data_IF_703041788834
#
_entry.id   IF_703041788834
#
_cell.length_a   1.000
_cell.length_b   1.000
_cell.length_c   1.000
_cell.angle_alpha   90.00
_cell.angle_beta   90.00
_cell.angle_gamma   90.00
#
_symmetry.space_group_name_H-M   'P 1'
#
loop_
_entity.id
_entity.type
_entity.pdbx_description
1 polymer ?
#
# COMPACT_ATOMS: atom_id res chain seq x y z
N UNK A 1 -37.07 -67.27 61.64
CA UNK A 1 -36.50 -66.11 62.24
C UNK A 1 -35.48 -65.26 62.40
N UNK A 2 -35.61 -63.82 62.12
CA UNK A 2 -34.41 -63.07 62.18
C UNK A 2 -33.75 -63.42 60.42
N UNK A 3 -33.54 -62.22 59.79
CA UNK A 3 -32.89 -60.76 59.53
C UNK A 3 -31.62 -60.99 58.98
N UNK A 4 -31.33 -60.20 57.79
CA UNK A 4 -30.97 -58.80 57.44
C UNK A 4 -30.34 -58.55 56.27
N UNK A 5 -31.34 -57.05 55.72
CA UNK A 5 -31.06 -56.80 54.36
C UNK A 5 -29.68 -56.27 54.28
N UNK A 6 -28.83 -56.69 53.28
CA UNK A 6 -27.69 -55.99 52.74
C UNK A 6 -27.37 -55.63 51.47
N UNK A 7 -27.67 -54.12 51.13
CA UNK A 7 -27.58 -53.47 50.29
C UNK A 7 -25.70 -53.66 49.77
N UNK A 8 -25.13 -53.90 48.81
CA UNK A 8 -24.26 -53.88 47.98
C UNK A 8 -23.72 -52.64 46.37
N UNK A 9 -23.75 -52.01 46.15
CA UNK A 9 -23.15 -51.10 45.60
C UNK A 9 -22.82 -51.18 44.04
N UNK A 10 -23.75 -50.87 43.41
CA UNK A 10 -22.96 -51.25 41.28
C UNK A 10 -22.29 -49.60 41.24
N UNK A 11 -21.05 -49.95 41.21
CA UNK A 11 -20.21 -48.60 41.06
C UNK A 11 -19.83 -48.63 39.16
N UNK A 12 -20.83 -47.74 38.91
CA UNK A 12 -20.78 -46.89 37.25
C UNK A 12 -19.24 -46.35 37.53
N UNK A 13 -18.46 -46.57 37.24
CA UNK A 13 -16.99 -46.02 36.60
C UNK A 13 -17.66 -44.87 35.21
N UNK A 14 -18.56 -43.76 35.68
CA UNK A 14 -18.17 -43.08 34.47
C UNK A 14 -17.38 -41.80 34.36
N UNK A 15 -16.61 -42.40 32.95
CA UNK A 15 -14.93 -41.69 32.88
C UNK A 15 -15.86 -40.16 32.14
N UNK A 16 -15.89 -39.09 33.02
CA UNK A 16 -15.84 -38.10 32.42
C UNK A 16 -14.95 -37.51 31.42
N UNK A 17 -15.04 -37.41 30.09
CA UNK A 17 -15.02 -36.32 29.13
C UNK A 17 -14.41 -35.41 29.59
N UNK A 18 -13.16 -35.07 30.22
CA UNK A 18 -12.81 -33.65 30.56
C UNK A 18 -12.65 -33.15 29.29
N UNK A 19 -14.18 -32.21 28.16
CA UNK A 19 -13.79 -31.52 27.54
C UNK A 19 -13.12 -30.12 28.41
N UNK A 20 -11.98 -30.40 28.45
CA UNK A 20 -11.52 -29.05 28.77
C UNK A 20 -12.04 -27.94 28.09
N UNK A 21 -12.67 -27.00 28.88
CA UNK A 21 -13.03 -25.32 28.77
C UNK A 21 -11.78 -24.78 28.45
N UNK A 22 -11.75 -24.74 26.57
CA UNK A 22 -10.85 -23.67 26.18
C UNK A 22 -10.85 -22.10 26.79
N UNK A 23 -10.02 -22.09 27.80
CA UNK A 23 -9.82 -20.14 27.66
C UNK A 23 -10.17 -19.61 26.82
N UNK A 24 -10.83 -18.38 26.93
CA UNK A 24 -11.53 -17.19 25.69
C UNK A 24 -10.09 -17.20 25.45
N UNK A 25 -10.10 -17.60 23.34
CA UNK A 25 -8.78 -17.59 22.90
C UNK A 25 -8.00 -16.22 22.80
N UNK A 26 -7.07 -15.89 23.50
CA UNK A 26 -6.07 -14.00 24.00
C UNK A 26 -6.22 -14.59 22.09
N UNK A 27 -7.04 -13.24 21.45
CA UNK A 27 -6.80 -13.06 20.26
C UNK A 27 -5.56 -11.97 20.01
N UNK A 28 -4.89 -12.06 18.75
CA UNK A 28 -4.18 -10.95 18.94
C UNK A 28 -4.18 -9.58 17.59
N UNK A 29 -4.74 -8.48 18.44
CA UNK A 29 -5.60 -7.37 17.85
C UNK A 29 -4.23 -7.12 16.94
N UNK A 30 -4.30 -6.53 15.16
CA UNK A 30 -4.30 -5.80 14.63
C UNK A 30 -4.60 -4.54 14.23
N UNK A 31 -4.18 -3.69 14.57
CA UNK A 31 -5.37 -2.09 13.80
C UNK A 31 -5.39 -2.05 12.26
N UNK A 32 -6.06 -1.57 11.60
CA UNK A 32 -6.40 -0.66 10.33
C UNK A 32 -6.87 0.77 10.38
N UNK A 33 -5.92 1.16 9.85
CA UNK A 33 -6.40 2.91 9.98
C UNK A 33 -5.76 3.13 8.71
N UNK A 34 -7.43 2.96 7.54
CA UNK A 34 -7.07 3.53 6.32
C UNK A 34 -8.43 4.48 5.93
N UNK A 35 -7.97 4.93 4.32
CA UNK A 35 -8.84 5.57 3.63
C UNK A 35 -9.80 4.62 3.57
N UNK A 36 -11.37 4.74 4.09
CA UNK A 36 -12.11 3.80 3.31
C UNK A 36 -13.12 4.21 3.04
N UNK A 37 -13.43 5.55 3.02
CA UNK A 37 -14.20 6.68 2.99
C UNK A 37 -13.20 7.86 2.03
N UNK A 38 -14.04 9.29 1.64
CA UNK A 38 -13.02 10.18 1.18
C UNK A 38 -12.10 10.22 -0.34
N UNK A 39 -11.24 11.41 -0.40
CA UNK A 39 -10.80 11.81 -1.76
C UNK A 39 -10.19 9.98 -2.41
N UNK A 40 -9.44 9.45 -1.53
CA UNK A 40 -8.53 8.26 -1.73
C UNK A 40 -8.91 6.93 -1.67
N UNK A 41 -9.73 7.28 -1.09
CA UNK A 41 -10.70 5.84 -0.82
C UNK A 41 -10.66 4.14 -1.38
N UNK A 42 -10.20 4.68 -2.94
CA UNK A 42 -9.89 3.14 -4.05
C UNK A 42 -8.87 2.64 -3.39
N UNK A 43 -8.01 3.51 -3.11
CA UNK A 43 -6.51 2.67 -2.42
C UNK A 43 -6.98 2.08 -0.63
N UNK A 44 -7.33 2.59 0.34
CA UNK A 44 -7.27 1.86 1.42
C UNK A 44 -8.89 0.83 1.02
N UNK A 45 -9.52 0.49 0.62
CA UNK A 45 -10.19 -0.07 0.38
C UNK A 45 -9.43 -1.22 -0.49
N UNK A 46 -8.65 -1.14 -1.50
CA UNK A 46 -8.29 -2.51 -1.96
C UNK A 46 -7.05 -2.99 -1.25
N UNK A 47 -5.98 -2.28 -0.34
CA UNK A 47 -5.66 -2.34 0.96
C UNK A 47 -5.90 -3.49 1.65
N UNK A 48 -7.08 -3.11 2.25
CA UNK A 48 -7.67 -3.28 3.51
C UNK A 48 -8.42 -4.99 2.81
N UNK A 49 -8.70 -5.15 1.27
CA UNK A 49 -9.30 -6.24 1.07
C UNK A 49 -8.04 -7.34 0.98
N UNK A 50 -6.76 -7.03 0.23
CA UNK A 50 -5.40 -7.76 1.06
C UNK A 50 -5.38 -8.17 1.68
N UNK A 51 -5.61 -7.34 3.17
CA UNK A 51 -5.33 -7.48 4.12
C UNK A 51 -6.08 -8.53 4.59
N UNK A 52 -7.52 -8.57 4.72
CA UNK A 52 -8.66 -9.28 4.81
C UNK A 52 -8.15 -10.79 4.16
N UNK A 53 -8.05 -10.65 2.94
CA UNK A 53 -8.08 -11.65 2.64
C UNK A 53 -6.46 -12.83 3.20
N UNK A 54 -5.19 -12.18 3.34
CA UNK A 54 -3.98 -12.66 4.03
C UNK A 54 -4.65 -13.19 5.39
N UNK A 55 -5.17 -12.85 6.23
CA UNK A 55 -5.69 -12.58 7.67
C UNK A 55 -6.33 -13.92 8.08
N UNK A 56 -7.69 -13.93 6.82
CA UNK A 56 -9.01 -14.79 6.60
C UNK A 56 -7.81 -16.44 6.64
N UNK A 57 -7.02 -16.00 5.25
CA UNK A 57 -6.08 -17.59 5.29
C UNK A 57 -5.43 -17.95 6.10
N UNK A 58 -4.81 -17.24 6.67
CA UNK A 58 -3.79 -17.49 8.15
C UNK A 58 -4.50 -18.13 9.58
N UNK A 59 -6.00 -17.12 9.53
CA UNK A 59 -6.87 -17.50 10.67
C UNK A 59 -7.29 -19.02 10.31
N UNK A 60 -7.76 -19.64 9.40
CA UNK A 60 -8.18 -20.62 8.40
C UNK A 60 -7.31 -21.74 8.69
N UNK A 61 -5.67 -21.17 9.00
CA UNK A 61 -4.99 -21.85 8.97
C UNK A 61 -4.57 -22.38 10.15
N UNK A 62 -5.24 -21.93 11.52
CA UNK A 62 -5.16 -21.88 12.65
C UNK A 62 -4.27 -20.66 13.70
N UNK A 63 -4.35 -19.45 12.52
CA UNK A 63 -3.50 -18.53 13.22
C UNK A 63 -2.39 -18.72 13.47
N UNK A 64 -1.82 -18.36 14.78
CA UNK A 64 -0.09 -17.83 15.39
C UNK A 64 0.18 -18.68 16.68
N UNK A 65 0.31 -19.87 16.35
CA UNK A 65 0.52 -20.49 17.95
C UNK A 65 -1.23 -20.83 18.17
N UNK A 66 -1.73 -21.02 17.29
CA UNK A 66 -3.15 -21.39 18.23
C UNK A 66 -3.92 -20.41 18.28
N UNK A 67 -3.51 -19.14 18.43
CA UNK A 67 -4.34 -17.57 18.56
C UNK A 67 -4.69 -17.10 16.95
N UNK A 68 -6.29 -16.54 17.13
CA UNK A 68 -6.20 -16.06 15.95
C UNK A 68 -6.20 -14.66 15.94
N UNK A 69 -6.60 -14.10 14.85
CA UNK A 69 -5.65 -12.55 14.26
C UNK A 69 -7.10 -12.02 14.44
N UNK A 70 -7.34 -10.72 15.23
CA UNK A 70 -8.75 -9.72 15.16
C UNK A 70 -8.41 -8.37 14.62
N UNK A 71 -8.67 -8.05 13.27
CA UNK A 71 -8.90 -6.79 12.72
C UNK A 71 -9.69 -6.02 13.52
N UNK A 72 -8.73 -4.96 13.74
CA UNK A 72 -9.67 -3.54 14.59
C UNK A 72 -9.37 -2.53 13.52
N UNK A 73 -10.52 -2.41 12.58
CA UNK A 73 -10.51 -1.81 11.01
C UNK A 73 -11.45 -0.61 11.61
N UNK A 74 -10.59 0.89 11.28
CA UNK A 74 -11.34 2.30 11.53
C UNK A 74 -10.84 2.93 10.53
N UNK A 75 -11.79 4.10 9.67
CA UNK A 75 -12.07 4.58 8.49
C UNK A 75 -11.40 5.48 8.56
N UNK A 76 -10.68 6.37 8.50
CA UNK A 76 -9.30 7.71 8.68
C UNK A 76 -10.36 8.54 7.54
N UNK A 77 -11.07 8.82 6.72
CA UNK A 77 -12.25 9.16 5.61
C UNK A 77 -11.29 10.20 4.43
N UNK A 78 -9.88 10.10 4.38
CA UNK A 78 -8.73 10.64 4.29
C UNK A 78 -8.42 12.05 4.82
N UNK A 79 -8.75 11.73 5.52
CA UNK A 79 -8.62 13.14 6.81
C UNK A 79 -7.38 12.99 8.10
N UNK A 80 -5.91 13.63 8.33
CA UNK A 80 -5.21 13.39 8.85
C UNK A 80 -5.53 13.79 10.35
N UNK A 81 -6.30 14.64 10.76
CA UNK A 81 -7.00 14.39 12.05
C UNK A 81 -7.58 13.63 12.57
N UNK A 82 -8.64 12.73 12.00
CA UNK A 82 -8.93 11.53 12.22
C UNK A 82 -7.90 10.46 12.17
N UNK A 83 -7.00 10.40 10.95
CA UNK A 83 -5.88 9.24 11.06
C UNK A 83 -4.81 9.63 12.45
N UNK A 84 -4.81 10.60 12.65
CA UNK A 84 -4.29 11.19 13.98
C UNK A 84 -4.78 10.44 15.48
N UNK A 85 -6.18 10.22 15.31
CA UNK A 85 -6.92 10.62 16.64
C UNK A 85 -7.47 8.60 16.64
N UNK A 86 -7.62 8.48 15.05
CA UNK A 86 -7.97 6.25 15.44
C UNK A 86 -6.32 5.87 15.56
N UNK A 87 -4.79 6.05 15.29
CA UNK A 87 -4.07 5.70 15.76
C UNK A 87 -3.60 5.79 17.05
N UNK A 88 -4.52 6.20 17.78
CA UNK A 88 -4.11 6.62 19.32
C UNK A 88 -4.96 6.04 20.07
N UNK A 89 -6.75 6.12 19.62
CA UNK A 89 -7.39 5.23 19.91
C UNK A 89 -7.10 3.42 20.08
N UNK A 90 -6.11 3.19 18.59
CA UNK A 90 -5.84 1.62 18.63
C UNK A 90 -4.44 1.43 19.24
N UNK A 91 -3.42 2.53 19.33
CA UNK A 91 -2.37 1.91 20.46
C UNK A 91 -2.96 1.87 21.75
N UNK A 92 -3.74 3.25 22.17
CA UNK A 92 -4.38 3.39 24.15
C UNK A 92 -5.09 2.16 24.41
N UNK A 93 -6.46 2.38 23.40
CA UNK A 93 -7.77 1.65 24.43
C UNK A 93 -8.31 0.17 23.51
N UNK A 94 -7.68 0.14 22.28
CA UNK A 94 -7.76 -1.38 21.95
C UNK A 94 -6.46 -2.03 22.17
N UNK A 95 -5.10 -1.36 22.19
CA UNK A 95 -3.93 -1.77 22.95
C UNK A 95 -3.30 -2.67 21.41
N UNK A 96 -3.47 -2.32 20.28
CA UNK A 96 -2.96 -3.34 19.56
C UNK A 96 -1.87 -3.43 18.95
N UNK A 97 -1.25 -4.77 18.47
CA UNK A 97 0.11 -5.48 18.63
C UNK A 97 0.51 -5.03 17.77
N UNK A 98 0.35 -4.24 16.79
CA UNK A 98 1.15 -3.30 15.00
C UNK A 98 -0.71 -2.62 14.43
N UNK A 99 0.04 -1.65 14.14
CA UNK A 99 -1.05 -1.06 13.26
C UNK A 99 -0.37 -1.16 11.31
N UNK A 100 -1.44 -0.52 10.50
CA UNK A 100 -1.29 -0.97 9.44
C UNK A 100 -2.03 -0.44 8.55
N UNK A 101 -1.26 0.34 7.88
CA UNK A 101 -1.45 2.13 7.22
C UNK A 101 -0.77 2.97 7.82
N UNK A 102 -1.79 4.22 7.08
CA UNK A 102 -2.12 4.60 6.00
C UNK A 102 -2.02 3.82 4.82
N UNK A 103 -2.61 4.44 3.54
CA UNK A 103 -2.26 4.11 2.52
C UNK A 103 -1.36 5.81 1.75
N UNK A 104 -1.92 6.72 1.80
CA UNK A 104 -0.98 7.67 1.50
C UNK A 104 -0.04 8.19 2.60
N UNK A 105 1.39 8.47 2.13
CA UNK A 105 2.39 9.07 2.46
C UNK A 105 2.06 10.35 3.44
N UNK A 106 0.93 11.37 3.62
CA UNK A 106 0.47 12.06 3.95
C UNK A 106 0.03 11.82 5.69
N UNK A 107 -1.07 10.85 5.71
CA UNK A 107 -2.07 10.27 6.55
C UNK A 107 -0.95 9.02 7.03
N UNK A 108 0.22 8.55 6.49
CA UNK A 108 0.87 7.90 7.62
C UNK A 108 1.88 8.30 8.21
N UNK A 109 1.91 9.82 7.30
CA UNK A 109 3.13 10.75 8.45
C UNK A 109 2.15 11.18 9.96
N UNK A 110 1.06 11.50 9.57
CA UNK A 110 -0.01 11.95 10.80
C UNK A 110 0.14 11.19 11.96
N UNK A 111 0.55 9.50 11.34
CA UNK A 111 0.84 8.51 12.56
C UNK A 111 1.95 8.19 13.69
N UNK A 112 3.04 8.78 12.80
CA UNK A 112 3.88 9.02 13.38
C UNK A 112 4.69 8.87 14.37
N UNK A 113 4.07 10.27 14.77
CA UNK A 113 4.27 10.52 15.95
C UNK A 113 3.78 9.49 17.40
N UNK A 114 2.21 9.26 16.91
CA UNK A 114 1.77 8.58 17.85
C UNK A 114 2.51 7.01 17.57
N UNK A 115 2.37 6.41 17.31
CA UNK A 115 3.45 5.27 16.68
C UNK A 115 5.39 5.31 17.33
N UNK A 116 5.68 6.21 17.15
CA UNK A 116 6.49 6.54 18.05
C UNK A 116 6.24 6.46 19.95
N UNK A 117 5.58 7.62 20.28
CA UNK A 117 5.22 7.49 21.51
C UNK A 117 4.93 6.54 21.93
N UNK A 118 3.39 5.71 21.44
CA UNK A 118 3.18 4.32 22.15
C UNK A 118 4.24 3.21 22.15
N UNK A 119 4.76 3.45 20.96
CA UNK A 119 5.46 2.11 20.82
C UNK A 119 4.79 1.21 19.93
N UNK A 120 4.10 1.29 19.17
CA UNK A 120 3.48 0.42 18.23
C UNK A 120 3.83 0.77 17.12
N UNK A 121 4.18 -0.58 16.60
CA UNK A 121 4.66 -0.54 14.81
C UNK A 121 3.51 -0.48 14.40
N UNK A 122 4.21 0.84 13.05
CA UNK A 122 3.40 1.28 12.00
C UNK A 122 3.50 0.84 10.62
N UNK A 123 3.03 0.01 10.06
CA UNK A 123 3.65 -0.36 8.37
C UNK A 123 2.66 -0.38 7.43
N UNK A 124 3.00 0.90 6.80
CA UNK A 124 1.99 1.43 5.59
C UNK A 124 2.37 0.47 4.34
N UNK A 125 1.16 0.34 3.92
CA UNK A 125 1.94 -0.64 2.56
C UNK A 125 2.15 0.13 1.85
N UNK A 126 1.60 1.13 0.91
CA UNK A 126 2.10 2.29 0.06
C UNK A 126 2.60 3.40 -0.24
N UNK A 127 2.83 3.84 1.98
CA UNK A 127 3.33 5.24 1.26
C UNK A 127 4.93 5.43 0.64
N UNK A 128 4.84 5.94 -0.08
CA UNK A 128 6.23 6.30 -0.65
C UNK A 128 7.22 7.01 -0.92
N UNK A 129 6.93 8.87 0.00
CA UNK A 129 7.88 9.52 -0.12
C UNK A 129 8.92 9.06 1.49
N UNK A 130 10.17 9.43 0.95
CA UNK A 130 11.35 9.13 1.20
C UNK A 130 11.34 9.51 2.93
N UNK A 131 10.44 10.72 3.42
CA UNK A 131 10.21 10.99 4.61
C UNK A 131 9.34 10.43 5.52
N UNK A 132 8.81 9.65 4.96
CA UNK A 132 7.95 8.59 6.04
C UNK A 132 8.54 7.88 6.88
N UNK A 133 9.59 6.67 6.77
CA UNK A 133 10.18 6.17 7.64
C UNK A 133 11.60 6.97 7.94
N UNK A 134 11.48 8.33 8.07
CA UNK A 134 13.43 8.88 7.98
C UNK A 134 12.74 10.32 8.52
N UNK A 135 13.35 11.50 9.20
CA UNK A 135 13.34 12.66 9.18
C UNK A 135 14.50 13.47 8.19
N UNK A 136 15.28 12.75 7.49
CA UNK A 136 16.57 12.72 6.57
C UNK A 136 17.42 12.87 7.78
N UNK A 137 17.46 12.35 9.01
CA UNK A 137 19.10 12.24 10.30
C UNK A 137 18.49 11.18 10.47
N UNK A 138 17.31 10.38 11.50
CA UNK A 138 17.15 9.58 12.30
C UNK A 138 16.03 9.26 11.40
N UNK A 139 16.56 7.07 11.69
CA UNK A 139 15.12 6.70 11.54
C UNK A 139 13.96 6.88 12.35
N UNK A 140 12.62 6.81 12.15
CA UNK A 140 11.50 6.63 12.57
C UNK A 140 11.46 5.12 13.14
N UNK A 141 11.28 5.26 15.12
CA UNK A 141 12.15 3.57 15.08
C UNK A 141 10.91 2.59 15.07
N UNK A 142 9.44 3.25 14.98
CA UNK A 142 8.13 2.52 14.73
C UNK A 142 7.50 2.45 13.85
N UNK A 143 8.24 2.50 12.39
CA UNK A 143 7.72 2.78 11.15
C UNK A 143 8.57 2.65 10.58
N UNK A 144 7.50 1.83 9.25
CA UNK A 144 8.17 0.85 8.02
C UNK A 144 7.34 0.93 6.80
N UNK A 145 7.61 0.48 6.14
CA UNK A 145 6.44 0.20 4.53
C UNK A 145 7.04 -0.64 3.82
N UNK A 146 6.11 -1.44 3.44
CA UNK A 146 6.44 -2.46 2.39
C UNK A 146 6.18 -2.05 0.34
N UNK A 147 5.76 -0.50 0.28
CA UNK A 147 6.33 -0.14 -1.08
C UNK A 147 7.75 0.39 -1.53
N UNK A 148 8.22 0.59 -2.23
CA UNK A 148 9.42 1.41 -2.25
C UNK A 148 9.47 2.75 -2.40
N UNK A 149 10.53 3.53 -2.30
CA UNK A 149 10.58 4.58 -2.03
C UNK A 149 10.46 5.88 -3.44
N UNK A 150 9.56 7.09 -3.13
CA UNK A 150 9.26 8.33 -4.16
C UNK A 150 10.57 8.40 -5.14
N UNK A 151 12.03 8.46 -4.66
CA UNK A 151 13.51 8.91 -5.03
C UNK A 151 13.78 7.31 -6.27
N UNK A 152 13.78 6.64 -6.03
CA UNK A 152 13.44 5.17 -6.49
C UNK A 152 12.32 5.76 -7.55
N UNK A 153 11.38 5.94 -7.69
CA UNK A 153 9.99 5.87 -8.73
C UNK A 153 10.48 6.57 -9.34
N UNK A 154 10.78 8.12 -9.11
CA UNK A 154 11.14 9.31 -9.58
C UNK A 154 11.88 8.91 -10.62
N UNK A 155 13.20 8.65 -10.23
CA UNK A 155 14.40 8.10 -11.07
C UNK A 155 13.96 6.90 -12.38
N UNK A 156 13.35 6.22 -12.00
CA UNK A 156 12.39 5.04 -12.59
C UNK A 156 11.79 5.73 -13.50
N UNK A 157 10.97 6.56 -13.31
CA UNK A 157 10.21 6.87 -14.69
C UNK A 157 10.69 7.91 -15.61
N UNK A 158 11.39 8.72 -14.88
CA UNK A 158 12.91 9.50 -15.13
C UNK A 158 13.86 8.81 -16.60
N UNK A 159 14.50 7.73 -16.36
CA UNK A 159 14.96 6.90 -17.00
C UNK A 159 14.06 5.91 -18.35
N UNK A 160 12.75 5.38 -17.42
CA UNK A 160 11.60 5.56 -18.75
C UNK A 160 11.30 6.58 -19.79
N UNK A 161 11.02 7.63 -19.48
CA UNK A 161 10.97 8.49 -20.33
C UNK A 161 12.17 9.15 -21.30
N UNK A 162 13.50 9.04 -20.86
CA UNK A 162 14.45 9.41 -21.80
C UNK A 162 15.28 7.88 -22.20
N UNK A 163 15.21 6.70 -21.63
CA UNK A 163 16.00 6.22 -22.67
C UNK A 163 15.48 4.59 -22.99
N UNK A 164 13.97 4.50 -22.67
CA UNK A 164 12.79 4.01 -23.54
C UNK A 164 11.89 4.73 -24.26
N UNK A 165 11.72 5.74 -23.80
CA UNK A 165 10.51 6.37 -24.74
C UNK A 165 11.30 7.38 -25.75
N UNK A 166 13.08 7.10 -25.61
CA UNK A 166 13.89 8.64 -26.12
C UNK A 166 13.36 9.86 -25.86
N UNK A 167 12.60 10.54 -24.90
CA UNK A 167 11.80 11.80 -24.84
C UNK A 167 12.97 12.48 -23.72
N UNK A 168 13.25 14.24 -24.07
CA UNK A 168 14.10 14.69 -23.87
C UNK A 168 13.79 16.40 -23.27
N UNK A 169 12.28 16.55 -23.81
CA UNK A 169 11.69 17.71 -23.13
C UNK A 169 10.31 17.60 -22.32
N UNK A 170 10.50 17.47 -21.19
CA UNK A 170 9.44 17.15 -20.09
C UNK A 170 8.57 18.39 -19.86
N UNK A 171 7.41 18.53 -19.56
CA UNK A 171 6.65 19.46 -18.83
C UNK A 171 6.04 18.35 -17.26
N UNK A 172 6.24 18.66 -16.31
CA UNK A 172 5.78 18.46 -15.15
C UNK A 172 4.16 19.38 -14.96
N UNK A 173 3.38 18.59 -14.42
CA UNK A 173 2.06 18.61 -13.61
C UNK A 173 1.80 18.34 -12.73
N UNK A 174 2.30 18.57 -11.61
CA UNK A 174 1.88 18.41 -10.12
C UNK A 174 1.56 18.88 -9.02
N UNK A 175 0.95 18.26 -8.52
CA UNK A 175 0.09 18.69 -7.08
C UNK A 175 0.76 19.09 -5.90
N UNK A 176 0.91 20.45 -5.97
CA UNK A 176 1.46 21.17 -5.16
C UNK A 176 0.81 21.19 -3.13
N UNK A 177 -0.18 20.60 -3.13
CA UNK A 177 -0.31 20.26 -1.66
C UNK A 177 0.34 18.51 -1.35
N UNK A 178 0.78 17.98 -1.99
CA UNK A 178 1.34 16.75 -1.86
C UNK A 178 2.48 16.44 -1.65
N UNK A 179 3.03 15.83 -0.81
CA UNK A 179 4.66 16.04 -0.24
C UNK A 179 5.08 14.69 -1.12
N UNK A 180 4.00 13.61 -1.57
CA UNK A 180 4.52 12.12 -2.40
C UNK A 180 4.43 12.61 -3.92
N UNK A 181 3.47 13.94 -4.40
CA UNK A 181 3.53 14.65 -6.00
C UNK A 181 4.93 15.39 -5.72
N UNK A 182 5.27 16.49 -5.10
CA UNK A 182 6.44 17.14 -4.78
C UNK A 182 8.12 16.23 -5.20
N UNK A 183 8.08 14.78 -3.73
CA UNK A 183 9.08 14.12 -4.17
C UNK A 183 9.32 13.59 -5.50
N UNK A 184 7.64 13.12 -6.25
CA UNK A 184 8.58 12.17 -7.72
C UNK A 184 8.74 13.87 -8.29
N UNK A 185 8.09 14.76 -8.31
CA UNK A 185 8.37 15.65 -9.32
C UNK A 185 10.01 16.27 -9.35
N UNK A 186 10.67 16.50 -8.17
CA UNK A 186 11.90 16.97 -7.97
C UNK A 186 12.52 15.96 -8.29
N UNK A 187 12.67 14.43 -8.15
CA UNK A 187 13.46 13.78 -8.63
C UNK A 187 13.12 13.28 -9.89
N UNK A 188 12.22 13.16 -11.05
CA UNK A 188 12.07 12.91 -12.23
C UNK A 188 12.68 14.32 -12.29
N UNK A 189 12.80 15.63 -12.17
CA UNK A 189 13.35 16.52 -12.81
C UNK A 189 14.81 15.86 -12.72
N UNK A 190 15.20 16.20 -11.69
CA UNK A 190 17.07 15.86 -11.45
C UNK A 190 17.24 14.96 -12.32
N UNK A 191 16.80 13.89 -12.24
CA UNK A 191 17.60 12.78 -12.85
C UNK A 191 17.10 12.71 -14.37
N UNK A 192 15.97 13.52 -14.81
CA UNK A 192 15.58 13.20 -16.11
C UNK A 192 16.50 14.42 -16.86
N UNK A 193 17.14 15.49 -16.37
CA UNK A 193 17.81 16.68 -16.39
C UNK A 193 19.83 15.66 -16.95
N UNK A 194 19.94 15.07 -15.35
CA UNK A 194 20.77 14.36 -15.54
C UNK A 194 21.40 12.92 -17.09
N UNK A 195 20.19 12.84 -17.44
CA UNK A 195 19.83 12.01 -18.65
C UNK A 195 19.92 12.45 -20.00
N UNK A 196 20.14 14.40 -19.66
CA UNK A 196 20.43 14.76 -20.93
C UNK A 196 18.97 16.14 -21.72
N UNK A 197 18.07 15.24 -20.87
CA UNK A 197 16.60 16.02 -20.90
C UNK A 197 16.49 17.21 -20.64
N UNK A 198 15.30 17.99 -20.68
CA UNK A 198 15.01 19.32 -20.70
C UNK A 198 13.63 19.37 -19.75
N UNK A 199 13.13 19.96 -18.87
CA UNK A 199 12.10 20.25 -18.21
C UNK A 199 11.71 21.39 -18.46
N UNK A 200 10.89 21.64 -19.65
CA UNK A 200 10.48 23.02 -20.20
C UNK A 200 9.85 23.58 -19.57
N UNK A 201 8.75 23.25 -18.74
CA UNK A 201 7.83 24.01 -18.12
C UNK A 201 7.52 22.95 -16.62
N UNK A 202 7.31 23.60 -15.40
CA UNK A 202 6.73 22.87 -14.08
C UNK A 202 5.45 23.74 -13.56
N UNK A 203 4.79 22.80 -13.91
CA UNK A 203 3.23 23.36 -13.60
C UNK A 203 2.76 22.80 -12.11
N UNK A 204 1.41 23.58 -12.05
CA UNK A 204 1.11 22.97 -10.64
C UNK A 204 -0.78 22.97 -11.04
N UNK A 205 -1.23 22.19 -9.87
CA UNK A 205 -2.76 21.74 -8.98
C UNK A 205 -2.64 21.67 -7.65
N UNK A 206 -4.14 21.32 -7.36
CA UNK A 206 -3.88 21.16 -5.71
C UNK A 206 -5.22 19.89 -5.83
N UNK A 207 -4.76 19.17 -5.15
CA UNK A 207 -5.69 18.16 -4.87
C UNK A 207 -6.92 18.59 -4.69
N UNK A 208 -8.31 18.60 -5.37
CA UNK A 208 -9.77 18.81 -5.27
C UNK A 208 -9.91 19.25 -6.49
N UNK A 209 -8.83 19.53 -7.29
CA UNK A 209 -8.74 20.59 -7.92
C UNK A 209 -9.85 19.63 -9.42
N UNK A 210 -10.84 20.39 -10.18
CA UNK A 210 -11.63 19.43 -11.11
C UNK A 210 -11.38 20.02 -12.38
N UNK A 211 -10.93 21.20 -12.37
CA UNK A 211 -10.87 22.18 -13.55
C UNK A 211 -9.33 22.43 -14.34
N UNK A 212 -8.69 21.79 -15.29
CA UNK A 212 -7.25 21.85 -15.61
C UNK A 212 -7.00 22.57 -17.12
N UNK A 213 -8.47 23.23 -17.41
CA UNK A 213 -8.42 23.37 -18.91
C UNK A 213 -7.33 24.59 -19.22
N UNK A 214 -7.44 25.43 -18.00
CA UNK A 214 -6.23 26.57 -18.06
C UNK A 214 -4.98 26.06 -18.52
N UNK A 215 -4.47 25.37 -17.20
CA UNK A 215 -3.11 25.11 -17.59
C UNK A 215 -2.88 24.25 -18.71
N UNK A 216 -3.54 23.13 -19.45
CA UNK A 216 -3.38 21.99 -20.29
C UNK A 216 -3.75 22.79 -21.46
N UNK A 217 -4.34 23.64 -21.75
CA UNK A 217 -4.62 24.96 -22.57
C UNK A 217 -3.20 25.64 -22.98
N UNK A 218 -2.22 26.13 -21.78
CA UNK A 218 -1.24 26.64 -22.37
C UNK A 218 0.23 25.63 -22.38
N UNK A 219 0.17 24.33 -21.65
CA UNK A 219 0.85 23.21 -21.79
C UNK A 219 0.39 22.58 -23.48
N UNK A 220 -0.64 22.94 -23.67
CA UNK A 220 -0.59 22.30 -25.52
C UNK A 220 0.42 23.11 -26.50
N UNK A 221 0.47 24.27 -25.87
CA UNK A 221 1.40 25.52 -26.59
C UNK A 221 2.87 25.06 -26.79
N UNK A 222 3.32 24.72 -25.88
CA UNK A 222 4.63 24.39 -25.33
C UNK A 222 5.53 23.04 -26.64
N UNK A 223 6.64 23.13 -26.81
CA UNK A 223 7.27 21.89 -27.65
C UNK A 223 7.83 21.12 -26.15
N UNK A 224 6.72 20.23 -26.19
CA UNK A 224 7.42 19.24 -25.47
C UNK A 224 6.74 17.41 -25.83
N UNK A 225 7.61 16.32 -24.71
CA UNK A 225 7.39 15.07 -25.97
C UNK A 225 7.04 14.17 -25.09
N UNK A 226 6.96 14.21 -23.69
CA UNK A 226 6.64 13.77 -22.39
C UNK A 226 6.10 14.87 -21.32
N UNK A 227 4.22 14.52 -20.97
CA UNK A 227 3.90 15.12 -19.56
C UNK A 227 4.12 13.82 -18.36
N UNK A 228 4.46 14.74 -17.75
CA UNK A 228 5.04 13.61 -16.13
C UNK A 228 4.29 14.60 -15.00
N UNK A 229 3.07 13.39 -14.89
CA UNK A 229 1.59 14.13 -13.59
C UNK A 229 1.85 13.08 -12.31
N UNK A 230 2.96 13.32 -11.74
CA UNK A 230 2.67 12.99 -10.07
C UNK A 230 1.70 13.35 -9.34
N UNK A 231 0.98 12.42 -9.11
CA UNK A 231 -0.82 12.56 -8.44
C UNK A 231 -1.35 11.78 -8.34
N UNK A 232 -2.15 11.55 -7.19
CA UNK A 232 -3.57 10.45 -7.47
C UNK A 232 -5.02 10.44 -8.48
N UNK A 233 -5.31 9.24 -8.62
CA UNK A 233 -6.62 9.02 -9.83
C UNK A 233 -7.05 9.79 -9.83
N UNK A 234 -8.08 10.65 -8.76
CA UNK A 234 -9.35 11.73 -8.65
C UNK A 234 -8.68 13.00 -9.91
N UNK A 235 -8.04 13.13 -9.83
CA UNK A 235 -7.13 14.32 -10.12
C UNK A 235 -6.41 14.06 -11.65
N UNK A 236 -5.49 13.40 -11.59
CA UNK A 236 -5.22 12.72 -12.61
C UNK A 236 -6.11 11.92 -13.72
N UNK A 237 -6.87 11.44 -13.36
CA UNK A 237 -7.98 10.99 -14.35
C UNK A 237 -8.80 12.13 -15.18
N UNK A 238 -8.92 13.55 -14.62
CA UNK A 238 -9.44 14.28 -15.03
C UNK A 238 -8.44 14.71 -15.95
N UNK A 239 -7.38 15.13 -15.46
CA UNK A 239 -5.99 15.63 -16.07
C UNK A 239 -5.59 15.31 -17.46
N UNK A 240 -5.64 13.36 -17.42
CA UNK A 240 -5.45 13.05 -19.06
C UNK A 240 -6.63 13.13 -19.62
N UNK A 241 -8.03 13.33 -19.24
CA UNK A 241 -9.30 13.25 -20.27
C UNK A 241 -8.91 14.61 -21.01
N UNK A 242 -8.79 16.21 -19.85
CA UNK A 242 -8.93 17.45 -20.52
C UNK A 242 -7.33 17.00 -21.31
N UNK A 243 -6.25 16.65 -20.84
CA UNK A 243 -5.15 16.73 -21.80
C UNK A 243 -5.50 16.35 -23.04
N UNK A 244 -5.79 15.30 -23.29
CA UNK A 244 -6.23 14.79 -24.58
C UNK A 244 -7.33 15.93 -25.25
N UNK A 245 -8.52 16.24 -24.61
CA UNK A 245 -9.39 17.02 -24.99
C UNK A 245 -8.53 18.40 -25.80
N UNK A 246 -7.68 18.96 -24.97
CA UNK A 246 -6.72 19.78 -25.36
C UNK A 246 -5.87 19.59 -26.65
N UNK A 247 -5.67 17.98 -27.31
CA UNK A 247 -4.96 18.39 -28.47
C UNK A 247 -3.43 17.68 -27.67
N UNK A 248 -3.13 17.32 -26.39
CA UNK A 248 -1.80 17.06 -26.27
C UNK A 248 -2.20 15.45 -26.62
N UNK A 249 -1.22 14.58 -27.35
CA UNK A 249 -1.03 13.43 -27.79
C UNK A 249 0.30 12.62 -26.80
N UNK A 250 0.86 13.70 -26.59
CA UNK A 250 2.42 12.99 -25.93
C UNK A 250 2.06 11.98 -25.06
N UNK A 251 2.95 11.15 -24.77
CA UNK A 251 3.10 9.70 -23.75
C UNK A 251 2.62 10.81 -22.46
N UNK A 252 1.73 10.17 -21.22
CA UNK A 252 1.66 10.71 -19.81
C UNK A 252 2.22 10.05 -19.07
N UNK A 253 3.45 10.34 -18.13
CA UNK A 253 3.40 9.48 -16.87
C UNK A 253 3.44 9.96 -15.83
N UNK A 254 3.23 8.51 -15.03
CA UNK A 254 2.74 8.61 -13.42
C UNK A 254 3.52 8.31 -12.32
N UNK A 255 2.95 8.26 -11.43
CA UNK A 255 3.84 7.33 -10.34
C UNK A 255 2.35 6.13 -9.72
N UNK A 256 2.52 5.64 -8.92
CA UNK A 256 1.99 4.21 -8.41
C UNK A 256 0.35 5.13 -8.08
N UNK A 257 0.31 6.55 -7.94
CA UNK A 257 -1.10 6.57 -7.43
C UNK A 257 -2.09 6.65 -8.96
N UNK A 258 -1.78 6.29 -9.99
CA UNK A 258 -2.37 5.86 -10.89
C UNK A 258 -2.86 4.92 -10.95
N UNK A 259 -3.15 3.60 -9.97
CA UNK A 259 -3.22 2.25 -10.05
C UNK A 259 -4.34 2.26 -9.28
N UNK A 260 -5.64 2.89 -10.08
CA UNK A 260 -7.22 2.77 -9.57
C UNK A 260 -8.32 3.07 -10.76
N UNK A 261 -9.23 1.70 -10.40
CA UNK A 261 -9.93 1.77 -11.67
C UNK A 261 -11.19 3.07 -11.21
N UNK A 262 -11.13 3.45 -10.84
CA UNK A 262 -11.86 5.52 -10.39
C UNK A 262 -10.87 5.94 -11.69
N UNK A 263 -9.83 5.97 -11.83
CA UNK A 263 -8.72 6.94 -12.85
C UNK A 263 -9.26 6.40 -14.43
N UNK A 264 -9.39 5.50 -14.39
CA UNK A 264 -9.85 4.60 -15.61
C UNK A 264 -11.48 5.21 -15.55
N UNK A 265 -12.32 4.77 -15.12
CA UNK A 265 -13.47 5.56 -15.11
C UNK A 265 -13.67 6.86 -16.05
N UNK A 266 -13.08 7.97 -14.76
CA UNK A 266 -12.89 9.81 -15.19
C UNK A 266 -12.12 9.98 -16.09
N UNK A 267 -11.28 9.48 -16.64
CA UNK A 267 -10.66 9.31 -17.75
C UNK A 267 -11.36 9.16 -19.35
N UNK A 268 -12.57 8.10 -19.15
CA UNK A 268 -12.56 7.12 -19.87
C UNK A 268 -11.81 6.97 -21.39
N UNK A 269 -11.94 5.33 -21.53
CA UNK A 269 -11.11 4.98 -22.63
C UNK A 269 -10.41 5.35 -23.27
N UNK A 270 -11.04 6.40 -24.51
CA UNK A 270 -10.39 6.88 -25.51
C UNK A 270 -9.35 7.66 -24.95
N UNK A 271 -9.55 7.99 -23.86
CA UNK A 271 -8.35 9.11 -23.39
C UNK A 271 -7.01 8.41 -23.07
N UNK A 272 -7.23 7.23 -22.58
CA UNK A 272 -6.29 6.33 -21.87
C UNK A 272 -5.67 5.50 -22.91
N UNK A 273 -4.80 6.63 -23.46
CA UNK A 273 -3.76 5.49 -24.58
C UNK A 273 -2.26 6.21 -24.37
N UNK A 274 -0.62 5.54 -24.58
CA UNK A 274 0.07 6.18 -24.22
C UNK A 274 0.40 6.88 -22.93
N UNK A 275 -0.28 5.97 -21.95
CA UNK A 275 -0.21 6.56 -20.59
C UNK A 275 0.80 5.36 -19.78
N UNK A 276 1.81 6.02 -18.56
CA UNK A 276 2.12 5.19 -18.25
C UNK A 276 2.34 5.30 -17.01
N UNK A 277 2.44 4.52 -16.24
CA UNK A 277 2.72 4.56 -14.32
C UNK A 277 3.70 3.38 -13.74
N UNK A 278 4.23 3.85 -12.66
CA UNK A 278 5.18 2.86 -11.79
C UNK A 278 4.32 2.08 -11.16
N UNK A 279 4.75 0.91 -10.71
CA UNK A 279 4.39 0.09 -9.28
C UNK A 279 5.27 -0.84 -8.92
N UNK A 280 4.76 -1.54 -8.01
CA UNK A 280 5.50 -2.62 -7.31
C UNK A 280 5.07 -4.08 -7.65
N UNK A 281 4.03 -3.93 -8.83
CA UNK A 281 3.22 -5.14 -8.99
C UNK A 281 2.46 -4.83 -10.07
N UNK A 282 2.22 -6.14 -11.05
CA UNK A 282 1.58 -6.52 -12.07
C UNK A 282 0.74 -7.66 -12.32
N UNK A 283 -0.32 -7.71 -12.54
CA UNK A 283 -1.42 -8.89 -12.81
C UNK A 283 -1.00 -9.37 -13.77
N UNK A 284 -0.13 -9.29 -14.67
CA UNK A 284 0.38 -9.95 -15.70
C UNK A 284 1.49 -10.47 -15.77
N UNK A 285 2.06 -10.58 -14.17
CA UNK A 285 3.35 -11.30 -13.65
C UNK A 285 2.66 -13.07 -13.35
N UNK A 286 4.16 -13.72 -14.19
CA UNK A 286 3.73 -15.20 -14.17
C UNK A 286 4.07 -16.09 -12.90
N UNK A 287 4.49 -15.35 -12.08
CA UNK A 287 5.03 -15.55 -10.70
C UNK A 287 3.92 -16.56 -9.80
N UNK A 288 4.06 -17.81 -9.33
CA UNK A 288 3.20 -18.90 -9.17
C UNK A 288 2.60 -18.28 -8.04
N UNK A 289 3.42 -17.57 -7.07
CA UNK A 289 2.61 -16.64 -5.75
C UNK A 289 1.93 -15.50 -5.98
N UNK A 290 1.79 -14.79 -7.17
CA UNK A 290 1.54 -13.74 -7.99
C UNK A 290 0.10 -14.47 -8.56
N UNK A 291 -0.30 -15.63 -9.42
CA UNK A 291 -0.91 -16.61 -10.18
C UNK A 291 -2.04 -16.63 -8.86
N UNK A 292 -1.35 -17.00 -7.51
CA UNK A 292 -2.12 -17.93 -6.85
C UNK A 292 -3.16 -16.81 -6.11
N UNK A 293 -2.53 -15.78 -6.08
CA UNK A 293 -2.91 -14.30 -5.34
C UNK A 293 -4.26 -13.97 -5.91
N UNK A 294 -3.97 -13.80 -7.74
CA UNK A 294 -5.17 -13.11 -8.30
C UNK A 294 -5.79 -14.43 -7.80
N UNK A 295 -5.52 -15.43 -8.39
CA UNK A 295 -6.84 -16.71 -7.99
C UNK A 295 -8.42 -16.50 -6.94
N UNK A 296 -6.85 -16.57 -5.64
CA UNK A 296 -7.46 -16.74 -4.18
C UNK A 296 -8.24 -15.24 -4.03
N UNK A 297 -7.91 -14.11 -4.45
CA UNK A 297 -8.79 -12.84 -4.62
C UNK A 297 -10.04 -12.72 -5.47
N UNK A 298 -10.21 -13.10 -6.43
CA UNK A 298 -11.09 -13.29 -7.65
C UNK A 298 -12.06 -14.25 -7.22
N UNK A 299 -11.64 -15.52 -6.42
CA UNK A 299 -12.55 -16.08 -5.70
C UNK A 299 -13.47 -15.57 -4.62
N UNK A 300 -12.48 -14.57 -3.82
CA UNK A 300 -13.40 -13.75 -2.65
C UNK A 300 -14.10 -12.78 -3.46
N UNK A 301 -13.43 -12.17 -4.34
CA UNK A 301 -14.14 -10.42 -4.38
C UNK A 301 -14.92 -10.30 -5.56
N UNK A 302 -14.30 -11.09 -6.64
CA UNK A 302 -15.06 -11.20 -8.12
C UNK A 302 -14.31 -10.64 -8.92
N UNK A 303 -13.39 -9.72 -8.26
CA UNK A 303 -12.34 -8.78 -9.44
C UNK A 303 -11.51 -9.14 -9.54
N UNK A 304 -10.25 -8.57 -10.04
CA UNK A 304 -9.22 -8.34 -10.81
C UNK A 304 -8.52 -7.78 -9.34
N UNK A 305 -7.14 -8.39 -8.64
CA UNK A 305 -6.39 -7.56 -7.83
C UNK A 305 -5.71 -6.16 -8.66
N UNK A 306 -5.38 -5.32 -7.99
CA UNK A 306 -4.51 -4.01 -8.01
C UNK A 306 -3.35 -4.43 -7.57
N UNK A 307 -2.33 -3.49 -7.67
CA UNK A 307 -0.85 -3.64 -6.49
C UNK A 307 -1.41 -2.90 -4.96
N UNK A 308 -2.38 -2.03 -4.94
CA UNK A 308 -2.85 -1.63 -3.26
C UNK A 308 -3.58 -2.97 -2.68
N UNK A 309 -4.04 -3.83 -3.36
CA UNK A 309 -4.64 -5.11 -3.07
C UNK A 309 -3.09 -6.24 -2.58
N UNK A 310 -2.61 -6.13 -3.33
CA UNK A 310 -1.25 -6.90 -3.38
C UNK A 310 -0.34 -6.36 -2.55
N UNK A 311 -0.15 -5.29 -2.38
CA UNK A 311 0.97 -4.41 -0.75
C UNK A 311 0.07 -4.88 0.00
N UNK A 312 -0.87 -4.57 0.26
CA UNK A 312 -2.47 -4.81 1.65
C UNK A 312 -1.74 -6.39 1.94
N UNK A 313 -1.88 -7.52 1.13
CA UNK A 313 -1.97 -8.81 1.54
C UNK A 313 -0.80 -8.93 1.97
N UNK A 314 0.65 -8.49 1.33
CA UNK A 314 1.77 -8.44 1.66
C UNK A 314 2.51 -8.02 2.87
N UNK A 315 1.38 -6.96 3.09
CA UNK A 315 1.65 -5.89 4.54
C UNK A 315 1.22 -6.94 5.78
N UNK A 316 0.27 -7.39 5.51
CA UNK A 316 -0.68 -8.96 6.57
C UNK A 316 0.58 -9.64 6.66
N UNK A 317 0.97 -10.00 5.41
CA UNK A 317 2.09 -11.46 5.74
C UNK A 317 2.96 -11.18 6.25
N UNK A 318 3.53 -9.84 5.92
CA UNK A 318 4.90 -9.53 7.23
C UNK A 318 4.59 -9.24 8.50
N UNK A 319 3.73 -8.42 8.49
CA UNK A 319 3.40 -8.64 10.25
C UNK A 319 2.75 -9.50 10.40
N UNK A 320 2.49 -10.61 10.29
CA UNK A 320 2.29 -11.91 10.89
C UNK A 320 3.91 -12.80 10.96
N UNK A 321 4.68 -12.61 9.81
CA UNK A 321 5.89 -13.50 9.76
C UNK A 321 6.54 -12.49 10.77
N UNK A 322 6.80 -11.38 11.35
CA UNK A 322 7.24 -10.44 12.65
C UNK A 322 6.90 -11.30 13.69
N UNK A 323 5.35 -10.97 13.64
CA UNK A 323 4.81 -11.58 15.05
C UNK A 323 5.34 -12.78 15.72
N UNK A 324 5.58 -13.81 14.60
CA UNK A 324 5.84 -15.46 14.79
C UNK A 324 7.27 -15.24 15.03
N UNK A 325 8.27 -14.47 14.24
CA UNK A 325 9.64 -14.37 15.05
C UNK A 325 9.49 -13.46 16.62
N UNK A 326 8.77 -12.85 16.24
CA UNK A 326 8.87 -12.18 18.04
C UNK A 326 8.52 -13.27 19.04
N UNK A 327 7.92 -14.53 18.67
CA UNK A 327 7.22 -15.64 19.59
C UNK A 327 6.53 -14.43 20.51
N UNK A 328 5.79 -13.18 20.50
CA UNK A 328 5.17 -12.64 21.48
C UNK A 328 4.15 -11.67 20.53
N UNK A 329 2.79 -11.15 20.77
CA UNK A 329 2.03 -9.94 20.73
C UNK A 329 2.58 -8.63 20.77
N UNK A 330 3.61 -8.68 21.51
CA UNK A 330 4.34 -7.33 22.22
C UNK A 330 4.91 -6.26 21.16
N UNK A 331 4.28 -4.90 21.19
CA UNK A 331 4.75 -4.05 20.26
C UNK A 331 6.00 -4.11 19.66
N UNK A 332 6.97 -3.74 21.09
CA UNK A 332 8.60 -3.56 20.76
C UNK A 332 9.44 -4.94 20.16
N UNK A 333 8.84 -6.05 20.81
CA UNK A 333 9.83 -7.32 20.21
C UNK A 333 8.93 -7.09 18.49
N UNK A 334 7.93 -7.30 18.14
CA UNK A 334 7.34 -7.16 16.54
C UNK A 334 8.32 -6.11 15.98
N UNK A 335 8.89 -4.96 16.89
CA UNK A 335 9.06 -3.88 15.95
C UNK A 335 10.62 -4.24 15.77
N UNK A 336 10.93 -4.89 16.99
CA UNK A 336 12.64 -5.66 16.64
C UNK A 336 12.90 -6.86 15.75
N UNK A 337 11.38 -7.53 15.29
CA UNK A 337 12.02 -8.62 14.06
C UNK A 337 10.96 -7.89 13.01
N UNK A 338 10.67 -6.76 12.87
CA UNK A 338 10.16 -6.22 11.66
C UNK A 338 12.02 -5.51 11.04
N UNK A 339 12.68 -4.66 11.96
CA UNK A 339 13.88 -4.42 11.43
C UNK A 339 14.95 -5.27 10.93
N UNK A 340 14.59 -6.59 11.31
CA UNK A 340 15.62 -7.98 10.80
C UNK A 340 14.67 -8.39 9.65
N UNK A 341 13.85 -8.07 8.97
CA UNK A 341 13.86 -8.14 8.06
C UNK A 341 14.22 -8.87 7.04
N UNK A 342 14.73 -9.85 6.45
CA UNK A 342 15.52 -10.36 5.44
C UNK A 342 14.98 -11.08 4.19
N UNK A 343 14.76 -10.89 2.85
CA UNK A 343 14.51 -11.40 1.63
C UNK A 343 12.89 -12.79 2.26
N UNK A 344 12.47 -11.47 2.98
CA UNK A 344 10.82 -12.05 2.72
C UNK A 344 10.00 -12.36 1.54
N UNK A 345 9.63 -13.51 1.49
CA UNK A 345 9.29 -13.40 -0.40
C UNK A 345 7.48 -13.06 -0.04
N UNK A 346 6.96 -11.93 -0.93
CA UNK A 346 5.67 -11.52 -1.10
C UNK A 346 5.21 -11.73 -2.33
N UNK A 347 3.96 -11.28 -2.79
CA UNK A 347 3.07 -11.04 -4.19
C UNK A 347 3.84 -9.89 -5.06
N UNK A 348 4.28 -9.21 -3.89
CA UNK A 348 5.14 -7.76 -4.58
C UNK A 348 6.49 -7.93 -4.41
N UNK A 349 7.27 -9.27 -4.52
CA UNK A 349 8.17 -9.65 -4.61
C UNK A 349 9.02 -9.80 -3.53
N UNK A 350 10.19 -9.87 -3.17
CA UNK A 350 11.42 -9.99 -2.22
C UNK A 350 11.61 -8.63 -1.20
N UNK A 351 10.58 -8.26 -0.35
CA UNK A 351 11.25 -7.77 0.84
C UNK A 351 12.62 -7.79 1.76
N UNK A 352 13.23 -7.11 1.82
CA UNK A 352 14.09 -6.77 2.46
C UNK A 352 14.38 -5.18 3.33
N UNK A 353 14.36 -5.27 4.78
CA UNK A 353 13.96 -3.99 5.59
C UNK A 353 15.61 -3.50 5.50
N UNK A 354 15.99 -2.66 4.88
CA UNK A 354 16.68 -1.22 5.22
C UNK A 354 17.01 -0.55 6.44
N UNK A 355 18.20 -0.35 6.93
CA UNK A 355 18.31 0.67 7.67
C UNK A 355 17.88 1.61 8.25
N UNK A 356 16.79 2.50 7.24
CA UNK A 356 16.14 3.03 7.00
C UNK A 356 14.10 2.68 6.97
N UNK A 357 14.42 1.39 7.28
CA UNK A 357 13.03 0.52 7.36
C UNK A 357 11.86 1.32 6.10
N UNK A 358 13.23 0.63 5.00
CA UNK A 358 12.21 0.83 4.00
C UNK A 358 12.30 -0.55 3.10
N UNK A 359 11.40 -1.36 2.42
CA UNK A 359 11.33 -2.16 1.80
C UNK A 359 12.33 -2.06 0.00
N UNK A 360 13.65 -2.50 0.55
CA UNK A 360 14.19 -2.62 -1.37
C UNK A 360 13.06 -3.84 -1.66
N UNK A 361 12.78 -3.35 -2.45
CA UNK A 361 11.92 -4.03 -3.72
C UNK A 361 12.20 -2.94 -5.45
N UNK A 362 11.49 -4.25 -6.31
CA UNK A 362 11.62 -3.59 -7.79
C UNK A 362 10.81 -2.87 -7.68
N UNK A 363 10.59 -2.03 -9.06
CA UNK A 363 9.50 -1.65 -9.56
C UNK A 363 9.21 -2.33 -10.80
N UNK A 364 7.93 -1.84 -11.34
CA UNK A 364 7.49 -1.92 -13.04
C UNK A 364 6.81 -1.12 -13.39
N UNK A 365 7.24 -0.44 -14.45
CA UNK A 365 6.50 0.29 -15.17
C UNK A 365 5.20 -0.29 -16.59
N UNK A 366 3.98 0.18 -15.80
CA UNK A 366 2.75 -0.18 -16.98
C UNK A 366 2.83 0.73 -17.80
N UNK A 367 2.27 -0.38 -18.53
CA UNK A 367 1.16 0.86 -20.15
C UNK A 367 0.22 0.23 -19.71
N UNK A 368 -1.07 1.64 -20.29
CA UNK A 368 -2.29 1.68 -20.44
C UNK A 368 -2.71 1.75 -21.66
N UNK A 369 -2.99 0.93 -22.84
CA UNK A 369 -3.99 1.07 -23.60
C UNK A 369 -5.05 0.73 -23.49
N UNK A 370 -5.99 1.45 -24.55
CA UNK A 370 -7.52 0.74 -24.59
C UNK A 370 -8.21 0.93 -22.85
N UNK A 371 -7.81 1.66 -22.21
CA UNK A 371 -8.24 1.66 -21.20
C UNK A 371 -7.98 0.32 -20.19
N UNK A 372 -7.03 -0.53 -20.44
CA UNK A 372 -6.63 -2.20 -19.96
C UNK A 372 -4.81 -1.37 -19.89
N UNK A 373 -4.53 -2.52 -18.74
CA UNK A 373 -2.60 -2.40 -18.86
C UNK A 373 -2.03 -3.49 -19.88
N UNK A 374 -1.50 -3.25 -20.40
CA UNK A 374 -0.93 -4.23 -21.68
C UNK A 374 0.66 -4.26 -22.10
N UNK A 375 1.16 -4.04 -20.95
CA UNK A 375 2.75 -3.84 -20.69
C UNK A 375 3.43 -3.80 -19.32
N UNK A 376 4.47 -4.28 -19.23
CA UNK A 376 4.90 -3.99 -18.18
C UNK A 376 6.74 -4.40 -18.25
N UNK A 377 7.35 -3.13 -17.83
CA UNK A 377 9.04 -3.12 -17.74
C UNK A 377 9.66 -3.41 -16.27
N UNK A 378 10.20 -4.16 -16.07
CA UNK A 378 11.06 -4.47 -14.92
C UNK A 378 11.66 -3.61 -14.46
N UNK A 379 12.11 -2.83 -13.82
CA UNK A 379 13.23 -2.19 -13.25
C UNK A 379 13.39 -2.32 -11.47
N UNK A 380 15.16 -3.39 -11.52
CA UNK A 380 15.42 -3.22 -10.21
C UNK A 380 16.16 -2.26 -9.60
N UNK A 381 15.65 -2.00 -7.68
CA UNK A 381 16.59 -1.36 -7.18
C UNK A 381 18.19 -1.13 -7.62
#
# INVERSE_FOLDING_TARGET
MNRMKGLFLVTVSSMLLLAGCSSSSDKIKVGLNFELSGAVASYGQAEVQGIELAIEQINAAGGIDGKLIELIKRDNKSDAAETTSIATFLATQEKVSVILGAATSGLTKAQVPVANQYKVPLISPSATADDVTNDGVNVQPFVYRVSFIDSFQGITMANFASKNLSKLKAVILGDQSSDYAKGLAETFSAQFKSNGGTVVAQEAYVSGEQDFNGVLTRVAQMDFDVLFVPGYYQEVGLIIKQAREAGITTPILGGDGFDSPVLFELAGKDALYDVYFSQAYSSLDQDPMVTKFIADFKAKYGVEPNAFSALGYDTALLAVDAIRRAGSSDPEKINEALGSTVNFQGVTGSITVDKWHNAVKSAVVLEIQDGTVVGLQRVNP
#
